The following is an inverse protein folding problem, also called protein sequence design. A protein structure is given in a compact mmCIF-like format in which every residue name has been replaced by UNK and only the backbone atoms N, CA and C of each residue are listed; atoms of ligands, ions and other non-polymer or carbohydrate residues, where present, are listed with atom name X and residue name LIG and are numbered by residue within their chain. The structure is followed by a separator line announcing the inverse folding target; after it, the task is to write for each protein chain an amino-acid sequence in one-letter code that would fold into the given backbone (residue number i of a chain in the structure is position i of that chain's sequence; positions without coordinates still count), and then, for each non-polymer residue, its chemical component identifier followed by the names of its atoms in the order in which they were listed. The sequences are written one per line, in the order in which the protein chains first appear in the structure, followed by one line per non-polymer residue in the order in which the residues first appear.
data_IF_904310111102
#
_entry.id   IF_904310111102
#
_cell.length_a   1.000
_cell.length_b   1.000
_cell.length_c   1.000
_cell.angle_alpha   90.00
_cell.angle_beta   90.00
_cell.angle_gamma   90.00
#
_symmetry.space_group_name_H-M   'P 1'
#
loop_
_entity.id
_entity.type
_entity.pdbx_description
1 polymer ?
#
# COMPACT_ATOMS: atom_id res chain seq x y z
N UNK A 1 11.87 -7.31 28.88
CA UNK A 1 11.79 -5.93 28.10
C UNK A 1 11.27 -6.79 26.73
N UNK A 2 9.78 -6.75 26.08
CA UNK A 2 9.73 -7.25 24.85
C UNK A 2 10.67 -6.77 24.08
N UNK A 3 11.23 -7.12 22.78
CA UNK A 3 11.65 -6.36 21.85
C UNK A 3 10.98 -5.12 21.25
N UNK A 4 11.40 -4.19 20.99
CA UNK A 4 11.00 -3.15 20.03
C UNK A 4 10.84 -3.90 19.03
N UNK A 5 9.72 -4.80 18.15
CA UNK A 5 9.33 -4.34 16.83
C UNK A 5 10.18 -2.77 16.41
N UNK A 6 10.79 -3.31 15.50
CA UNK A 6 10.59 -1.85 14.38
C UNK A 6 9.47 -1.39 13.54
N UNK A 7 8.85 -0.10 13.71
CA UNK A 7 7.57 0.32 13.90
C UNK A 7 7.39 0.42 12.41
N UNK A 8 6.41 0.20 11.61
CA UNK A 8 6.28 0.50 10.20
C UNK A 8 6.70 2.15 9.56
N UNK A 9 7.07 2.20 8.27
CA UNK A 9 7.11 2.88 7.39
C UNK A 9 5.99 3.46 7.21
N UNK A 10 5.13 4.73 7.31
CA UNK A 10 4.16 5.31 6.45
C UNK A 10 5.11 5.23 5.17
N UNK A 11 3.39 5.08 4.18
CA UNK A 11 3.66 5.72 2.90
C UNK A 11 2.24 5.62 2.43
N UNK A 12 1.47 6.91 1.91
CA UNK A 12 0.54 7.39 1.68
C UNK A 12 0.66 7.19 -0.18
N UNK A 13 -0.91 6.27 -0.48
CA UNK A 13 -0.95 6.69 -1.92
C UNK A 13 -2.10 7.73 -1.78
N UNK A 14 -1.52 8.50 -2.61
CA UNK A 14 -2.63 9.66 -3.13
C UNK A 14 -3.52 9.46 -4.50
N UNK A 15 -4.70 9.41 -4.87
CA UNK A 15 -5.15 9.51 -5.93
C UNK A 15 -4.94 10.39 -7.00
N UNK A 16 -4.88 10.15 -8.08
CA UNK A 16 -4.56 10.98 -9.57
C UNK A 16 -5.35 11.92 -9.59
N UNK A 17 -5.79 13.02 -9.49
CA UNK A 17 -6.89 13.95 -9.51
C UNK A 17 -7.29 14.50 -11.16
N UNK A 18 -7.47 13.70 -11.65
CA UNK A 18 -8.70 12.94 -12.89
C UNK A 18 -9.90 13.74 -12.70
N UNK A 19 -11.04 14.02 -13.46
CA UNK A 19 -12.65 14.25 -13.16
C UNK A 19 -12.94 13.15 -12.27
N UNK A 20 -13.99 13.74 -11.68
CA UNK A 20 -14.32 12.90 -10.34
C UNK A 20 -15.63 11.97 -11.27
N UNK A 21 -15.68 10.73 -11.07
CA UNK A 21 -16.87 10.17 -11.12
C UNK A 21 -17.31 10.84 -10.14
N UNK A 22 -18.69 10.38 -10.18
CA UNK A 22 -20.47 10.78 -9.05
C UNK A 22 -19.52 10.16 -7.40
N UNK A 23 -20.21 11.03 -6.43
CA UNK A 23 -19.52 10.49 -4.90
C UNK A 23 -19.77 9.75 -4.94
N UNK A 24 -18.80 8.17 -4.96
CA UNK A 24 -19.44 6.88 -3.97
C UNK A 24 -18.80 7.38 -2.94
N UNK A 25 -19.48 6.96 -1.82
CA UNK A 25 -18.75 7.12 -0.56
C UNK A 25 -17.76 6.76 -0.52
N UNK A 26 -16.57 7.00 0.31
CA UNK A 26 -15.57 6.37 0.40
C UNK A 26 -15.83 5.40 1.28
N UNK A 27 -15.12 4.30 0.87
CA UNK A 27 -15.21 2.69 1.72
C UNK A 27 -14.68 3.41 2.98
N UNK A 28 -15.52 3.40 3.89
CA UNK A 28 -15.23 3.85 5.35
C UNK A 28 -13.56 2.74 6.36
N UNK A 29 -13.22 2.62 5.53
CA UNK A 29 -12.24 1.30 6.10
C UNK A 29 -11.33 1.68 5.13
N UNK A 30 -9.85 2.82 4.63
CA UNK A 30 -9.06 2.72 4.55
C UNK A 30 -8.12 1.03 4.63
N UNK A 31 -8.51 0.39 3.54
CA UNK A 31 -7.28 -0.90 4.67
C UNK A 31 -5.90 -0.60 4.67
N UNK A 32 -5.01 -1.06 4.88
CA UNK A 32 -3.83 -0.86 5.08
C UNK A 32 -2.87 -2.20 4.31
N UNK A 33 -2.06 -1.79 3.78
CA UNK A 33 -1.26 -2.85 2.99
C UNK A 33 0.03 -2.91 4.13
N UNK A 34 0.62 -3.84 4.68
CA UNK A 34 1.56 -4.67 5.50
C UNK A 34 2.79 -4.96 4.65
N UNK A 35 3.96 -4.57 4.32
CA UNK A 35 4.65 -5.37 3.21
C UNK A 35 6.14 -4.98 4.40
N UNK A 36 6.78 -6.84 4.42
CA UNK A 36 8.02 -6.90 5.35
C UNK A 36 8.79 -7.35 3.96
N UNK A 37 10.45 -6.31 4.25
CA UNK A 37 10.85 -6.81 3.19
C UNK A 37 11.80 -8.15 3.76
N UNK A 38 12.68 -8.87 3.07
CA UNK A 38 13.96 -9.63 3.60
C UNK A 38 15.09 -8.95 4.11
N UNK A 39 15.45 -7.55 4.16
CA UNK A 39 16.06 -6.73 4.67
C UNK A 39 15.67 -6.51 6.10
N UNK A 40 14.30 -7.31 6.56
CA UNK A 40 13.28 -6.67 8.50
C UNK A 40 13.02 -5.18 7.79
N UNK A 41 13.20 -4.77 6.58
CA UNK A 41 12.32 -3.33 6.38
C UNK A 41 10.88 -3.45 6.64
N UNK A 42 10.22 -2.91 7.14
CA UNK A 42 8.48 -2.71 7.31
C UNK A 42 7.92 -1.33 6.16
N UNK A 43 6.99 -1.78 5.44
CA UNK A 43 6.18 -0.81 5.38
C UNK A 43 4.94 -0.66 5.61
N UNK A 44 4.16 0.47 5.73
CA UNK A 44 2.42 0.34 5.89
C UNK A 44 1.97 1.41 4.57
N UNK A 45 1.60 0.59 3.88
CA UNK A 45 1.02 1.54 2.62
C UNK A 45 -0.84 2.07 2.93
N UNK A 46 -1.42 3.00 2.86
CA UNK A 46 -2.73 3.63 3.45
C UNK A 46 -3.53 4.29 2.01
N UNK A 47 -4.42 4.98 2.02
CA UNK A 47 -5.29 5.25 0.72
C UNK A 47 -5.93 4.88 0.14
N UNK A 48 -6.72 5.03 -0.46
CA UNK A 48 -7.71 4.27 -1.48
C UNK A 48 -6.69 4.05 -2.87
N UNK A 49 -7.17 2.68 -2.96
CA UNK A 49 -6.52 1.56 -4.00
C UNK A 49 -7.24 0.82 -4.13
N UNK A 50 -7.80 0.82 -5.37
CA UNK A 50 -8.46 0.19 -6.29
C UNK A 50 -7.89 -1.26 -6.74
N UNK A 51 -9.09 -2.60 -6.66
CA UNK A 51 -8.49 -3.91 -6.61
C UNK A 51 -7.33 -3.90 -7.82
N UNK A 52 -7.78 -3.69 -8.91
CA UNK A 52 -6.45 -3.73 -10.33
C UNK A 52 -4.88 -2.90 -9.94
N UNK A 53 -5.04 -1.39 -8.76
CA UNK A 53 -3.62 -1.59 -8.86
C UNK A 53 -3.29 -2.58 -7.72
N UNK A 54 -4.01 -2.37 -6.58
CA UNK A 54 -3.28 -3.53 -5.80
C UNK A 54 -3.13 -4.75 -6.30
N UNK A 55 -3.51 -5.80 -7.38
CA UNK A 55 -2.90 -6.64 -8.08
C UNK A 55 -2.03 -6.96 -8.78
N UNK A 56 -1.56 -5.61 -9.38
CA UNK A 56 -0.41 -4.76 -9.84
C UNK A 56 0.72 -4.95 -8.92
N UNK A 57 0.93 -4.41 -7.60
CA UNK A 57 1.54 -4.30 -6.88
C UNK A 57 2.27 -5.34 -6.27
N UNK A 58 0.97 -6.32 -6.13
CA UNK A 58 1.77 -7.66 -5.85
C UNK A 58 2.15 -8.72 -6.44
N UNK A 59 1.66 -8.29 -7.68
CA UNK A 59 2.60 -8.97 -9.03
C UNK A 59 4.18 -8.46 -9.24
N UNK A 60 4.16 -7.27 -9.32
CA UNK A 60 5.34 -6.18 -9.74
C UNK A 60 6.80 -6.91 -8.71
N UNK A 61 6.54 -7.22 -7.32
CA UNK A 61 7.98 -8.19 -6.60
C UNK A 61 8.15 -9.65 -7.41
N UNK A 62 7.21 -10.24 -7.68
CA UNK A 62 7.55 -11.32 -8.80
C UNK A 62 7.89 -11.31 -10.14
N UNK A 63 7.51 -9.88 -10.86
CA UNK A 63 8.07 -9.58 -11.98
C UNK A 63 10.14 -9.33 -12.11
N UNK A 64 10.49 -9.27 -10.94
CA UNK A 64 11.71 -9.51 -10.21
C UNK A 64 12.60 -8.88 -11.20
N UNK A 65 12.59 -7.90 -12.41
CA UNK A 65 13.59 -7.43 -13.08
C UNK A 65 14.13 -5.80 -12.66
N UNK A 66 15.20 -6.42 -11.68
CA UNK A 66 16.09 -5.02 -11.87
C UNK A 66 16.62 -4.36 -12.81
N UNK A 67 15.98 -3.45 -12.86
CA UNK A 67 16.73 -2.43 -13.63
C UNK A 67 17.56 -1.63 -13.69
#
# INVERSE_FOLDING_TARGET
MPPIKPGFVPAMVVAESGPTPCPVAPASSGGSIEIELAAGARMRVTGTVDAATLKAAVAAPADGRLR
#
